data_IF_239452610850
#
_entry.id   IF_239452610850
#
_cell.length_a   1.000
_cell.length_b   1.000
_cell.length_c   1.000
_cell.angle_alpha   90.00
_cell.angle_beta   90.00
_cell.angle_gamma   90.00
#
_symmetry.space_group_name_H-M   'P 1'
#
loop_
_entity.id
_entity.type
_entity.pdbx_description
1 polymer ?
#
# COMPACT_ATOMS: atom_id res chain seq x y z
N UNK A 1 8.62 8.80 -18.95
CA UNK A 1 9.47 8.37 -19.59
C UNK A 1 8.52 7.61 -21.03
N UNK A 2 8.70 8.18 -22.43
CA UNK A 2 8.42 9.76 -22.49
C UNK A 2 7.70 9.50 -24.06
N UNK A 3 6.52 10.56 -24.30
CA UNK A 3 6.18 10.57 -25.59
C UNK A 3 7.38 11.67 -26.31
N UNK A 4 8.11 11.50 -26.92
CA UNK A 4 9.12 12.11 -27.75
C UNK A 4 8.83 13.29 -27.83
N UNK A 5 9.16 14.32 -26.88
CA UNK A 5 8.80 16.05 -27.47
C UNK A 5 10.00 16.25 -28.19
N UNK A 6 9.64 16.87 -28.81
CA UNK A 6 10.73 17.95 -29.92
C UNK A 6 11.40 19.04 -28.69
N UNK A 7 12.82 19.19 -28.98
CA UNK A 7 13.28 20.75 -27.75
C UNK A 7 12.42 21.90 -28.53
N UNK A 8 11.41 22.26 -29.62
CA UNK A 8 11.06 23.05 -28.91
C UNK A 8 9.89 22.90 -28.02
N UNK A 9 8.57 22.06 -28.39
CA UNK A 9 7.98 21.81 -27.15
C UNK A 9 8.24 21.41 -25.86
N UNK A 10 9.13 21.03 -25.71
CA UNK A 10 9.76 20.95 -24.37
C UNK A 10 10.13 22.42 -23.92
N UNK A 11 10.65 23.43 -24.76
CA UNK A 11 10.93 24.38 -24.63
C UNK A 11 9.85 25.48 -24.35
N UNK A 12 8.54 25.10 -25.07
CA UNK A 12 7.67 26.18 -24.54
C UNK A 12 7.18 25.26 -23.53
N UNK A 13 6.80 24.45 -23.10
CA UNK A 13 6.20 23.73 -21.98
C UNK A 13 6.95 23.98 -20.73
N UNK A 14 8.05 24.53 -20.48
CA UNK A 14 8.88 24.71 -19.86
C UNK A 14 8.81 26.16 -19.26
N UNK A 15 8.88 27.19 -20.71
CA UNK A 15 8.49 28.74 -20.77
C UNK A 15 7.21 29.12 -20.04
N UNK A 16 6.74 28.03 -20.56
CA UNK A 16 4.56 28.62 -19.99
C UNK A 16 4.69 28.14 -18.59
N UNK A 17 4.90 27.25 -17.83
CA UNK A 17 5.29 26.58 -16.92
C UNK A 17 6.27 27.60 -15.87
N UNK A 18 7.51 28.19 -16.54
CA UNK A 18 8.39 29.29 -15.65
C UNK A 18 7.61 30.49 -15.83
N UNK A 19 7.03 30.90 -16.39
CA UNK A 19 6.36 32.36 -16.24
C UNK A 19 6.17 32.90 -15.55
N UNK A 20 6.78 34.03 -15.49
CA UNK A 20 6.72 34.76 -13.84
C UNK A 20 5.76 35.19 -13.16
N UNK A 21 4.48 35.96 -13.76
CA UNK A 21 3.06 36.45 -13.46
C UNK A 21 2.23 35.52 -13.75
N UNK A 22 1.87 34.53 -15.02
CA UNK A 22 0.67 33.92 -15.36
C UNK A 22 1.56 32.71 -15.72
N UNK A 23 2.18 31.60 -14.91
CA UNK A 23 2.13 30.54 -15.89
C UNK A 23 1.12 29.79 -16.07
N UNK A 24 1.30 29.12 -17.27
CA UNK A 24 0.51 28.68 -18.04
C UNK A 24 0.13 26.76 -18.25
N UNK A 25 -0.62 26.18 -18.08
CA UNK A 25 -0.19 24.67 -18.38
C UNK A 25 -1.28 24.35 -19.49
N UNK A 26 -0.87 23.66 -20.43
CA UNK A 26 -1.59 23.11 -21.91
C UNK A 26 -3.07 22.79 -22.17
N UNK A 27 -3.69 22.39 -20.65
CA UNK A 27 -4.93 22.03 -20.28
C UNK A 27 -5.40 23.14 -19.57
N UNK A 28 -5.02 24.18 -19.15
CA UNK A 28 -5.55 25.40 -18.49
C UNK A 28 -5.54 25.62 -17.43
N UNK A 29 -5.23 24.51 -16.60
CA UNK A 29 -5.40 24.59 -14.91
C UNK A 29 -4.45 25.31 -14.54
N UNK A 30 -4.39 25.36 -13.34
CA UNK A 30 -3.46 26.06 -11.87
C UNK A 30 -2.56 25.44 -11.75
N UNK A 31 -1.74 25.05 -11.49
CA UNK A 31 -0.42 24.40 -11.43
C UNK A 31 -0.17 23.57 -10.03
N UNK A 32 -1.16 24.14 -9.28
CA UNK A 32 -1.50 23.27 -7.98
C UNK A 32 -2.92 22.93 -8.15
N UNK A 33 -3.67 22.96 -9.35
CA UNK A 33 -4.90 22.29 -9.51
C UNK A 33 -5.02 20.56 -9.70
N UNK A 34 -5.03 19.53 -9.16
CA UNK A 34 -5.27 17.69 -9.46
C UNK A 34 -6.50 17.96 -10.28
N UNK A 35 -6.43 17.07 -11.17
CA UNK A 35 -7.78 16.15 -11.72
C UNK A 35 -8.41 15.84 -10.71
N UNK A 36 -10.34 15.24 -11.34
CA UNK A 36 -11.13 15.24 -10.54
C UNK A 36 -10.68 13.33 -9.95
N UNK A 37 -10.81 13.15 -9.31
CA UNK A 37 -10.35 11.58 -9.17
C UNK A 37 -11.35 10.62 -8.61
N UNK A 38 -11.83 9.28 -9.09
CA UNK A 38 -12.42 9.09 -9.07
C UNK A 38 -12.27 7.39 -8.08
N UNK A 39 -12.93 6.95 -7.30
CA UNK A 39 -12.32 5.83 -6.99
C UNK A 39 -13.85 5.10 -6.55
N UNK A 40 -13.83 3.32 -7.06
CA UNK A 40 -14.45 2.67 -7.01
C UNK A 40 -14.23 1.65 -6.20
N UNK A 41 -14.53 0.53 -5.48
CA UNK A 41 -14.44 -0.10 -4.46
C UNK A 41 -15.29 -1.40 -4.94
N UNK A 42 -14.53 -2.78 -4.56
CA UNK A 42 -15.25 -4.03 -5.05
C UNK A 42 -15.43 -4.47 -6.54
N UNK A 43 -14.15 -4.16 -6.90
CA UNK A 43 -14.41 -4.66 -8.53
C UNK A 43 -13.62 -5.80 -8.84
N UNK A 44 -12.63 -6.28 -7.99
CA UNK A 44 -12.43 -7.77 -7.25
C UNK A 44 -12.68 -8.64 -6.62
N UNK A 45 -13.81 -9.10 -6.78
CA UNK A 45 -14.70 -10.30 -5.75
C UNK A 45 -14.09 -11.13 -4.65
N UNK A 46 -12.72 -11.61 -6.13
CA UNK A 46 -12.01 -12.85 -5.62
C UNK A 46 -10.77 -12.00 -4.13
N UNK A 47 -10.95 -10.83 -4.26
CA UNK A 47 -9.68 -10.10 -3.22
C UNK A 47 -10.68 -9.95 -1.75
N UNK A 48 -9.77 -9.72 -1.07
CA UNK A 48 -10.09 -9.20 0.60
C UNK A 48 -10.54 -7.75 0.79
N UNK A 49 -9.73 -7.08 -0.76
CA UNK A 49 -9.79 -5.41 -0.46
C UNK A 49 -9.62 -5.15 -1.62
N UNK A 50 -10.50 -4.11 -2.63
CA UNK A 50 -10.43 -3.62 -3.92
C UNK A 50 -11.12 -2.84 -4.12
N UNK A 51 -9.91 -1.57 -5.14
CA UNK A 51 -10.23 -0.55 -5.49
C UNK A 51 -9.70 -0.36 -6.94
N UNK A 52 -10.23 0.41 -7.49
CA UNK A 52 -10.23 1.30 -8.96
C UNK A 52 -10.18 2.62 -8.39
N UNK A 53 -9.25 3.50 -9.36
CA UNK A 53 -8.91 4.77 -9.40
C UNK A 53 -8.64 5.18 -10.62
N UNK A 54 -9.24 6.06 -11.01
CA UNK A 54 -9.52 6.88 -12.27
C UNK A 54 -9.01 8.16 -12.01
N UNK A 55 -8.06 8.73 -12.47
CA UNK A 55 -7.76 10.40 -12.81
C UNK A 55 -8.26 10.59 -14.25
N UNK A 56 -8.99 11.78 -14.20
CA UNK A 56 -9.53 12.21 -15.33
C UNK A 56 -8.69 12.62 -16.38
N UNK A 57 -8.60 12.37 -17.71
CA UNK A 57 -7.53 12.36 -18.46
C UNK A 57 -6.74 10.90 -18.76
N UNK A 58 -7.71 9.66 -18.08
CA UNK A 58 -6.89 8.67 -18.53
C UNK A 58 -5.61 7.84 -17.82
N UNK A 59 -5.73 8.13 -16.89
CA UNK A 59 -4.63 6.91 -15.67
C UNK A 59 -5.50 6.19 -14.92
N UNK A 60 -5.58 5.22 -15.19
CA UNK A 60 -6.11 3.70 -14.33
C UNK A 60 -5.62 2.49 -13.40
N UNK A 61 -5.92 2.69 -12.47
CA UNK A 61 -4.93 1.49 -11.81
C UNK A 61 -6.21 0.77 -10.91
N UNK A 62 -6.12 -0.78 -10.60
CA UNK A 62 -6.60 -1.34 -10.24
C UNK A 62 -5.92 -1.99 -9.15
N UNK A 63 -5.92 -1.68 -7.90
CA UNK A 63 -5.60 -2.58 -6.42
C UNK A 63 -6.53 -3.87 -6.10
N UNK A 64 -5.58 -4.70 -5.44
CA UNK A 64 -6.36 -6.07 -4.85
C UNK A 64 -5.62 -5.88 -3.86
N UNK A 65 -5.86 -6.44 -2.63
CA UNK A 65 -5.29 -6.90 -1.43
C UNK A 65 -6.07 -8.57 -1.14
N UNK A 66 -4.90 -9.55 -1.07
CA UNK A 66 -4.91 -10.64 -0.62
C UNK A 66 -4.69 -10.76 0.69
N UNK A 67 -5.41 -11.56 1.87
CA UNK A 67 -4.67 -12.18 3.34
C UNK A 67 -4.21 -13.67 3.04
N UNK A 68 -3.09 -13.64 3.55
CA UNK A 68 -2.62 -15.15 3.37
C UNK A 68 -2.09 -15.31 4.76
N UNK A 69 -2.19 -16.48 5.17
CA UNK A 69 -1.68 -16.92 6.74
C UNK A 69 -0.18 -17.09 6.31
N UNK A 70 0.50 -16.26 7.23
CA UNK A 70 1.57 -16.96 7.36
C UNK A 70 2.34 -16.68 8.74
N UNK A 71 3.52 -18.31 8.78
CA UNK A 71 4.16 -18.21 10.28
C UNK A 71 5.10 -17.28 10.03
N UNK A 72 5.18 -16.69 11.28
CA UNK A 72 6.26 -15.60 11.61
C UNK A 72 7.51 -15.94 13.10
N UNK A 73 8.65 -16.19 12.15
CA UNK A 73 9.58 -16.65 13.44
C UNK A 73 9.94 -15.16 14.03
N UNK A 74 9.82 -15.20 15.22
CA UNK A 74 10.43 -14.42 16.35
C UNK A 74 11.30 -13.41 16.35
N UNK A 75 12.38 -13.96 15.55
CA UNK A 75 13.40 -13.29 15.42
C UNK A 75 13.73 -12.25 13.92
N UNK A 76 12.44 -12.61 13.07
CA UNK A 76 12.15 -11.68 11.83
C UNK A 76 11.17 -10.56 12.35
N UNK A 77 12.18 -9.50 12.47
CA UNK A 77 11.15 -7.98 12.57
C UNK A 77 10.50 -7.70 11.54
N UNK A 78 9.39 -8.04 11.17
CA UNK A 78 8.68 -8.07 9.94
C UNK A 78 7.94 -8.77 8.73
N UNK A 79 8.77 -9.70 8.87
CA UNK A 79 8.02 -11.01 7.96
C UNK A 79 6.35 -11.00 8.13
N UNK A 80 5.88 -10.63 8.63
CA UNK A 80 4.37 -10.34 8.60
C UNK A 80 4.07 -8.82 8.00
N UNK A 81 4.90 -8.36 7.57
CA UNK A 81 4.92 -6.96 6.36
C UNK A 81 3.67 -7.55 4.74
N UNK A 82 3.33 -6.40 4.77
CA UNK A 82 2.72 -6.67 3.64
C UNK A 82 3.52 -7.38 2.12
N UNK A 83 3.35 -8.10 1.31
CA UNK A 83 3.87 -8.12 -0.07
C UNK A 83 3.38 -7.24 -1.21
N UNK A 84 4.19 -6.44 -2.04
CA UNK A 84 3.83 -5.85 -2.77
C UNK A 84 4.18 -6.14 -4.22
N UNK A 85 3.00 -6.32 -5.21
CA UNK A 85 3.27 -6.57 -6.44
C UNK A 85 2.88 -5.20 -7.69
N UNK A 86 3.31 -4.97 -8.36
CA UNK A 86 2.60 -3.97 -9.32
C UNK A 86 3.12 -4.75 -10.56
N UNK A 87 1.75 -4.45 -11.47
CA UNK A 87 2.16 -4.78 -12.86
C UNK A 87 1.58 -3.62 -13.94
N UNK A 88 2.65 -3.94 -14.75
CA UNK A 88 2.67 -2.18 -15.39
C UNK A 88 2.09 -3.28 -16.84
N UNK A 89 0.74 -3.24 -17.67
CA UNK A 89 0.52 -3.59 -18.82
C UNK A 89 1.02 -2.75 -20.05
N UNK A 90 1.47 -3.95 -20.80
CA UNK A 90 1.39 -2.94 -22.10
C UNK A 90 0.48 -2.20 -22.85
N UNK A 91 -0.62 -2.24 -22.24
CA UNK A 91 -2.01 -1.47 -22.63
C UNK A 91 -1.38 0.12 -22.54
N UNK A 92 -1.05 0.26 -20.99
CA UNK A 92 -0.32 1.57 -20.15
C UNK A 92 0.14 1.66 -21.32
N UNK A 93 1.37 1.45 -21.80
CA UNK A 93 2.25 1.91 -22.33
C UNK A 93 2.74 1.30 -23.54
N UNK A 94 2.19 1.60 -24.56
CA UNK A 94 2.12 0.40 -25.79
C UNK A 94 3.66 0.87 -26.59
N UNK A 95 4.22 1.73 -26.32
CA UNK A 95 5.86 2.07 -27.00
C UNK A 95 6.51 1.69 -26.26
N UNK A 96 6.37 1.18 -24.90
CA UNK A 96 7.79 0.72 -24.09
C UNK A 96 7.87 -1.12 -24.71
N UNK A 97 9.27 -1.18 -24.82
CA UNK A 97 9.64 -2.80 -24.83
C UNK A 97 9.04 -3.35 -22.97
N UNK A 98 8.35 -5.00 -22.95
CA UNK A 98 9.03 -5.45 -22.00
C UNK A 98 9.73 -5.72 -21.14
N UNK A 99 10.95 -5.50 -21.52
CA UNK A 99 11.76 -4.95 -20.74
C UNK A 99 11.64 -3.89 -19.70
N UNK A 100 11.32 -2.99 -20.50
CA UNK A 100 11.39 -1.26 -19.72
C UNK A 100 10.12 -1.41 -18.83
N UNK A 101 8.92 -2.17 -19.37
CA UNK A 101 7.70 -2.37 -18.55
C UNK A 101 7.95 -3.26 -16.93
N UNK A 102 8.81 -4.28 -17.09
CA UNK A 102 9.06 -4.80 -15.97
C UNK A 102 9.78 -4.26 -14.69
N UNK A 103 11.15 -3.62 -15.28
CA UNK A 103 11.58 -2.43 -14.91
C UNK A 103 11.01 -1.09 -14.09
N UNK A 104 9.81 -0.86 -14.66
CA UNK A 104 9.06 0.22 -14.01
C UNK A 104 8.24 -0.67 -12.89
N UNK A 105 7.73 -1.73 -13.39
CA UNK A 105 6.96 -2.40 -12.19
C UNK A 105 7.88 -2.81 -11.06
N UNK A 106 8.97 -3.43 -11.00
CA UNK A 106 10.11 -3.48 -10.05
C UNK A 106 10.32 -1.83 -8.91
N UNK A 107 10.40 -0.69 -10.09
CA UNK A 107 10.34 0.44 -9.18
C UNK A 107 9.32 1.27 -8.10
N UNK A 108 7.96 0.82 -8.93
CA UNK A 108 6.87 0.97 -8.61
C UNK A 108 6.53 0.30 -7.18
N UNK A 109 6.90 -1.10 -7.11
CA UNK A 109 6.67 -2.23 -5.95
C UNK A 109 7.56 -1.95 -5.01
N UNK A 110 8.81 -1.19 -5.56
CA UNK A 110 9.75 0.08 -4.30
C UNK A 110 9.39 0.57 -3.96
N UNK A 111 8.54 1.95 -4.42
CA UNK A 111 8.53 3.01 -3.78
C UNK A 111 7.49 2.47 -3.20
N UNK A 112 6.57 1.76 -2.95
CA UNK A 112 5.25 1.37 -1.90
C UNK A 112 5.58 0.14 -0.68
N UNK A 113 6.52 -0.91 -1.07
CA UNK A 113 7.15 -1.25 0.00
C UNK A 113 8.03 0.05 0.86
N UNK A 114 8.96 0.55 0.55
CA UNK A 114 9.71 1.04 1.36
C UNK A 114 9.23 2.48 2.06
N UNK A 115 7.94 3.19 1.60
CA UNK A 115 7.18 4.23 1.92
C UNK A 115 5.91 4.30 2.41
N UNK A 116 4.78 3.29 2.05
CA UNK A 116 3.44 2.74 2.38
C UNK A 116 3.43 1.85 3.34
N UNK A 117 4.00 0.50 3.26
CA UNK A 117 4.28 -0.36 3.81
C UNK A 117 4.52 -0.42 5.19
N UNK A 118 5.21 0.17 5.76
CA UNK A 118 5.64 0.75 7.23
C UNK A 118 4.49 0.81 8.00
N UNK A 119 3.45 1.92 7.54
CA UNK A 119 2.48 2.42 7.71
C UNK A 119 1.30 1.56 8.19
N UNK A 120 1.46 0.37 7.65
CA UNK A 120 0.28 -0.17 7.80
C UNK A 120 0.31 -1.28 9.04
N UNK A 121 -0.53 -1.36 9.72
CA UNK A 121 -0.31 -1.99 11.64
C UNK A 121 -0.59 -3.60 10.96
N UNK A 122 0.09 -4.29 11.99
CA UNK A 122 -0.22 -5.81 11.84
C UNK A 122 -1.30 -6.44 12.25
N UNK A 123 -1.61 -7.24 11.42
CA UNK A 123 -2.49 -8.36 11.69
C UNK A 123 -2.33 -9.68 11.98
N UNK A 124 -2.43 -9.48 13.59
CA UNK A 124 -2.23 -10.84 14.64
C UNK A 124 -3.49 -12.05 14.32
N UNK A 125 -2.94 -13.12 14.17
CA UNK A 125 -4.01 -14.00 14.07
C UNK A 125 -3.91 -15.28 15.66
N UNK A 126 -2.20 -15.29 15.97
CA UNK A 126 -2.31 -16.00 16.97
C UNK A 126 -0.55 -15.43 17.01
N UNK A 127 -0.64 -14.43 17.99
CA UNK A 127 0.88 -13.77 18.58
C UNK A 127 1.59 -14.66 19.23
N UNK A 128 2.82 -14.63 18.89
CA UNK A 128 3.74 -14.58 17.58
C UNK A 128 4.05 -14.91 16.71
N UNK A 129 3.41 -15.93 16.31
CA UNK A 129 3.63 -17.11 15.95
C UNK A 129 2.84 -17.18 14.32
N UNK A 130 1.55 -16.68 14.30
CA UNK A 130 0.99 -16.11 12.93
C UNK A 130 -0.12 -14.95 12.51
N UNK A 131 0.23 -14.69 11.49
CA UNK A 131 -0.11 -13.11 11.34
C UNK A 131 -0.73 -13.72 9.93
N UNK A 132 -1.50 -12.60 9.16
CA UNK A 132 -2.03 -12.44 7.90
C UNK A 132 -1.15 -11.62 7.49
N UNK A 133 -0.54 -11.89 6.21
CA UNK A 133 0.33 -11.46 5.85
C UNK A 133 -0.67 -11.14 4.29
N UNK A 134 -0.70 -9.46 3.90
CA UNK A 134 -1.40 -9.03 3.02
C UNK A 134 -0.08 -9.52 1.78
N UNK A 135 -0.86 -9.48 0.52
CA UNK A 135 -0.60 -9.26 -0.87
C UNK A 135 -1.23 -8.24 -1.52
N UNK A 136 -0.71 -7.09 -1.56
CA UNK A 136 -1.17 -6.43 -2.70
C UNK A 136 -0.55 -6.28 -3.77
N UNK A 137 -1.84 -6.24 -4.75
CA UNK A 137 -1.89 -6.72 -6.09
C UNK A 137 -1.86 -5.13 -6.56
N UNK A 138 -0.88 -3.98 -7.61
CA UNK A 138 -1.65 -3.38 -8.56
C UNK A 138 -1.77 -3.68 -9.80
N UNK A 139 -2.31 -3.03 -10.78
CA UNK A 139 -2.19 -3.20 -12.18
C UNK A 139 -2.44 -1.65 -13.00
N UNK A 140 -1.43 -1.31 -13.65
CA UNK A 140 -1.98 -0.28 -14.45
C UNK A 140 -2.64 -0.34 -15.45
N UNK A 141 -3.83 0.02 -15.92
CA UNK A 141 -4.33 -0.52 -17.09
C UNK A 141 -4.28 0.66 -18.22
N UNK A 142 -3.79 1.86 -17.47
CA UNK A 142 -3.79 3.39 -18.51
C UNK A 142 -3.25 4.21 -17.97
N UNK A 143 -2.26 4.88 -18.65
CA UNK A 143 -1.06 6.16 -18.25
C UNK A 143 -1.50 6.75 -19.36
N UNK A 144 -2.44 7.32 -19.64
CA UNK A 144 -2.35 8.52 -20.66
C UNK A 144 -2.82 9.90 -20.10
N UNK A 145 -3.06 10.03 -18.90
CA UNK A 145 -3.06 11.37 -18.37
C UNK A 145 -0.91 11.48 -17.22
N UNK A 146 -0.96 10.65 -17.11
CA UNK A 146 -0.08 10.50 -16.41
C UNK A 146 -0.21 11.53 -14.85
N UNK A 147 0.91 11.06 -14.21
CA UNK A 147 0.62 10.92 -12.12
C UNK A 147 0.56 9.51 -11.80
N UNK A 148 1.15 8.67 -12.58
CA UNK A 148 1.10 7.18 -12.13
C UNK A 148 1.53 6.96 -10.60
N UNK A 149 2.63 7.46 -10.04
CA UNK A 149 3.06 6.90 -8.56
C UNK A 149 1.52 7.25 -7.83
N UNK A 150 0.84 8.54 -7.62
CA UNK A 150 0.21 9.18 -6.97
C UNK A 150 -1.30 8.37 -7.24
N UNK A 151 -1.38 7.74 -8.56
CA UNK A 151 -2.94 6.61 -8.74
C UNK A 151 -2.48 5.48 -8.09
N UNK A 152 -1.06 4.92 -8.02
CA UNK A 152 -0.47 3.19 -7.31
C UNK A 152 -0.68 3.99 -5.73
N UNK A 153 -0.40 4.84 -5.28
CA UNK A 153 -0.76 4.82 -3.49
C UNK A 153 -1.91 5.24 -3.62
N UNK A 154 -2.80 6.26 -4.37
CA UNK A 154 -3.92 6.07 -4.20
C UNK A 154 -4.62 4.79 -3.97
N UNK A 155 -4.60 3.94 -5.17
CA UNK A 155 -5.34 2.57 -5.13
C UNK A 155 -4.90 1.64 -4.10
N UNK A 156 -4.21 1.29 -3.71
CA UNK A 156 -3.49 0.98 -2.77
C UNK A 156 -4.08 1.51 -1.28
N UNK A 157 -3.99 2.49 -0.98
CA UNK A 157 -4.81 3.21 -0.22
C UNK A 157 -5.77 2.68 0.17
N UNK A 158 -7.00 3.24 -0.79
CA UNK A 158 -8.10 2.42 -1.42
C UNK A 158 -8.87 1.09 -1.13
N UNK A 159 -7.76 0.17 -1.59
CA UNK A 159 -8.19 -0.85 -1.26
C UNK A 159 -7.55 -1.70 -0.08
N UNK A 160 -6.31 -1.52 1.18
CA UNK A 160 -6.92 -1.26 2.36
C UNK A 160 -7.70 -0.55 3.09
N UNK A 161 -8.62 0.37 2.80
CA UNK A 161 -10.07 0.92 3.73
C UNK A 161 -11.22 -0.07 2.92
N UNK A 162 -11.33 -0.76 1.72
CA UNK A 162 -12.17 -2.06 1.83
C UNK A 162 -11.66 -3.34 2.25
N UNK A 163 -10.43 -3.46 2.49
CA UNK A 163 -10.16 -4.77 3.41
C UNK A 163 -10.96 -5.35 4.17
N UNK A 164 -11.59 -6.43 4.00
CA UNK A 164 -12.36 -7.10 4.49
C UNK A 164 -11.57 -8.46 5.36
N UNK A 165 -11.10 -7.95 6.99
CA UNK A 165 -10.19 -8.85 7.59
C UNK A 165 -10.87 -10.18 8.44
N UNK A 166 -10.84 -11.49 7.87
CA UNK A 166 -11.87 -12.13 8.86
C UNK A 166 -11.37 -12.67 10.18
N UNK A 167 -12.61 -12.58 11.21
CA UNK A 167 -12.09 -12.23 12.83
C UNK A 167 -11.65 -14.36 13.03
N UNK A 168 -10.73 -14.03 13.55
CA UNK A 168 -9.99 -15.17 14.47
C UNK A 168 -10.64 -15.43 15.87
N UNK A 169 -11.18 -17.20 15.93
CA UNK A 169 -11.45 -17.22 17.90
C UNK A 169 -9.72 -18.63 17.83
N UNK A 170 -9.41 -18.06 18.85
CA UNK A 170 -8.20 -19.79 19.23
C UNK A 170 -9.14 -20.40 19.91
N UNK A 171 -8.75 -21.79 19.43
CA UNK A 171 -9.36 -23.41 19.81
C UNK A 171 -8.02 -23.77 20.79
N UNK A 172 -8.14 -23.58 22.06
CA UNK A 172 -7.53 -24.62 22.87
C UNK A 172 -8.22 -26.19 23.72
N UNK A 173 -7.23 -26.93 23.06
CA UNK A 173 -7.45 -28.35 23.77
C UNK A 173 -7.86 -28.38 25.26
N UNK A 174 -8.42 -27.47 26.04
CA UNK A 174 -8.27 -27.88 27.54
C UNK A 174 -8.49 -29.66 27.39
N UNK A 175 -7.64 -30.40 27.78
CA UNK A 175 -7.69 -31.80 28.09
C UNK A 175 -8.12 -31.78 29.50
N UNK A 176 -9.25 -32.41 29.45
CA UNK A 176 -10.04 -31.91 30.86
C UNK A 176 -9.25 -33.61 31.47
N UNK A 177 -8.81 -33.12 32.64
CA UNK A 177 -8.36 -34.58 33.51
C UNK A 177 -9.25 -35.35 34.23
N UNK A 178 -9.87 -36.20 33.33
CA UNK A 178 -10.61 -36.75 34.14
C UNK A 178 -10.20 -37.88 35.07
N UNK A 179 -10.06 -36.94 36.23
CA UNK A 179 -10.01 -38.12 37.52
C UNK A 179 -10.33 -39.58 37.88
N UNK A 180 -9.02 -40.36 37.09
CA UNK A 180 -9.21 -41.54 37.17
C UNK A 180 -9.56 -42.74 38.17
N UNK A 181 -11.37 -43.17 38.66
CA UNK A 181 -11.33 -43.41 39.79
C UNK A 181 -10.78 -44.89 39.53
N UNK A 182 -10.91 -45.79 40.02
CA UNK A 182 -9.64 -47.16 39.89
C UNK A 182 -11.15 -48.14 39.28
N UNK A 183 -11.08 -48.36 38.03
CA UNK A 183 -11.77 -49.89 37.15
C UNK A 183 -10.56 -50.44 36.45
N UNK A 184 -10.46 -51.85 37.10
CA UNK A 184 -9.37 -52.67 36.54
C UNK A 184 -10.14 -53.29 35.44
N UNK A 185 -9.37 -53.03 34.21
CA UNK A 185 -10.11 -53.49 32.74
C UNK A 185 -8.76 -52.60 31.57
N UNK A 186 -7.95 -53.63 31.15
CA UNK A 186 -7.67 -53.70 29.70
C UNK A 186 -6.93 -52.57 29.75
N UNK A 187 -5.62 -52.19 29.84
CA UNK A 187 -4.16 -51.52 29.57
C UNK A 187 -3.75 -52.23 28.37
N UNK A 188 -4.80 -51.61 26.74
CA UNK A 188 -4.05 -51.52 25.80
C UNK A 188 -4.68 -50.20 25.12
N UNK A 189 -3.70 -49.30 25.00
CA UNK A 189 -4.00 -48.12 24.50
C UNK A 189 -3.90 -46.97 25.36
N UNK A 190 -2.89 -45.67 24.94
CA UNK A 190 -2.42 -44.93 25.28
C UNK A 190 -2.23 -44.50 27.01
N UNK A 191 -2.74 -45.13 28.10
CA UNK A 191 -2.90 -44.88 29.13
C UNK A 191 -1.16 -45.78 29.70
N UNK A 192 -0.64 -46.61 29.04
CA UNK A 192 0.31 -47.43 29.00
C UNK A 192 1.55 -46.34 28.63
N UNK A 193 1.55 -45.29 28.00
CA UNK A 193 2.60 -44.38 27.39
C UNK A 193 2.64 -43.51 28.25
N UNK A 194 1.39 -43.13 28.65
CA UNK A 194 1.49 -41.90 30.00
C UNK A 194 1.83 -42.01 31.37
N UNK A 195 1.84 -43.69 31.79
CA UNK A 195 2.10 -43.50 32.58
C UNK A 195 3.91 -44.43 32.95
N UNK A 196 4.42 -44.56 31.50
CA UNK A 196 6.17 -45.01 31.91
C UNK A 196 6.54 -43.32 32.02
N UNK A 197 5.69 -42.30 31.42
CA UNK A 197 6.62 -41.41 31.66
C UNK A 197 6.75 -40.12 32.96
N UNK A 198 6.20 -41.07 33.99
CA UNK A 198 6.43 -40.32 35.05
C UNK A 198 7.65 -40.91 36.16
N UNK A 199 8.98 -40.60 35.62
CA UNK A 199 10.40 -40.15 35.55
C UNK A 199 9.77 -38.74 36.23
N UNK A 200 10.68 -38.69 37.72
CA UNK A 200 10.83 -37.44 38.35
C UNK A 200 11.14 -36.44 37.63
N UNK A 201 10.50 -35.56 36.58
CA UNK A 201 11.15 -34.11 35.83
C UNK A 201 9.73 -33.22 36.17
N UNK A 202 9.43 -32.26 36.54
CA UNK A 202 8.62 -31.42 36.46
C UNK A 202 8.00 -31.21 35.48
N UNK A 203 6.37 -32.01 35.87
CA UNK A 203 5.19 -31.94 34.91
C UNK A 203 5.13 -30.52 33.85
N UNK A 204 5.98 -30.46 32.57
CA UNK A 204 5.65 -29.24 31.74
C UNK A 204 4.69 -29.79 30.98
N UNK A 205 3.34 -29.19 31.20
CA UNK A 205 2.14 -28.82 30.26
C UNK A 205 2.27 -30.11 29.17
N UNK A 206 2.06 -30.61 28.66
CA UNK A 206 1.90 -30.54 27.12
C UNK A 206 0.42 -30.10 26.54
N UNK A 207 0.98 -28.70 26.38
CA UNK A 207 0.11 -28.10 26.08
C UNK A 207 0.25 -28.33 24.51
N UNK A 208 -1.49 -28.86 24.57
CA UNK A 208 -1.65 -29.12 23.05
C UNK A 208 -1.71 -27.94 22.21
N UNK A 209 -1.46 -27.96 21.08
CA UNK A 209 -1.02 -27.17 20.21
C UNK A 209 -1.96 -25.89 20.21
N UNK A 210 -1.91 -24.73 20.38
CA UNK A 210 -3.10 -23.17 19.85
C UNK A 210 -3.66 -23.74 18.45
N UNK A 211 -4.33 -23.59 18.48
CA UNK A 211 -5.26 -23.74 17.16
C UNK A 211 -5.78 -22.30 17.01
N UNK A 212 -6.07 -22.13 15.67
CA UNK A 212 -7.47 -21.23 15.38
C UNK A 212 -7.88 -21.42 14.32
N UNK A 213 -9.20 -20.63 14.44
CA UNK A 213 -9.85 -21.05 13.48
C UNK A 213 -11.20 -19.65 13.40
N UNK A 214 -11.39 -19.61 12.17
CA UNK A 214 -12.50 -18.30 11.65
C UNK A 214 -13.82 -18.26 12.61
N UNK A 215 -13.94 -17.38 13.02
CA UNK A 215 -14.92 -16.70 13.48
C UNK A 215 -16.14 -16.89 13.03
N UNK A 216 -17.36 -17.80 12.83
CA UNK A 216 -18.14 -17.58 11.99
C UNK A 216 -19.41 -17.17 12.37
N UNK A 217 -19.58 -16.34 14.10
CA UNK A 217 -20.31 -15.88 14.33
C UNK A 217 -20.46 -14.25 13.64
N UNK A 218 -21.94 -13.82 13.21
CA UNK A 218 -22.30 -12.80 12.28
C UNK A 218 -21.82 -12.27 11.21
N UNK A 219 -21.46 -11.29 11.00
CA UNK A 219 -20.55 -11.54 9.16
C UNK A 219 -19.22 -11.46 9.18
N UNK A 220 -18.83 -12.21 10.42
CA UNK A 220 -17.53 -12.74 10.02
C UNK A 220 -16.22 -11.85 10.28
N UNK A 221 -16.04 -10.51 9.61
CA UNK A 221 -15.28 -9.58 9.01
C UNK A 221 -14.60 -8.08 9.82
N UNK A 222 -13.81 -7.90 10.43
CA UNK A 222 -13.11 -6.78 10.27
C UNK A 222 -12.58 -5.49 9.30
N UNK A 223 -12.87 -4.45 9.63
CA UNK A 223 -11.86 -3.43 8.72
C UNK A 223 -10.91 -3.39 9.46
N UNK A 224 -9.84 -2.61 8.00
CA UNK A 224 -8.90 -2.32 8.95
C UNK A 224 -8.65 -1.43 10.06
N UNK A 225 -8.08 -1.45 10.83
CA UNK A 225 -7.88 -0.64 12.53
C UNK A 225 -6.92 0.68 12.17
N UNK A 226 -7.31 2.00 12.01
CA UNK A 226 -6.93 3.43 11.76
C UNK A 226 -6.74 3.66 9.89
N UNK A 227 -7.89 3.22 9.28
CA UNK A 227 -7.94 3.15 7.94
C UNK A 227 -7.84 4.60 7.71
N UNK A 228 -8.12 5.67 8.46
CA UNK A 228 -8.00 7.19 8.29
C UNK A 228 -6.22 7.66 7.91
N UNK A 229 -5.50 7.22 9.05
CA UNK A 229 -3.93 7.37 8.97
C UNK A 229 -2.99 6.69 7.89
N UNK A 230 -3.53 6.23 6.74
CA UNK A 230 -3.26 5.03 6.03
C UNK A 230 -2.53 6.67 5.06
N UNK A 231 -1.43 6.23 4.44
CA UNK A 231 -0.44 7.73 3.93
C UNK A 231 -1.36 7.65 2.60
N UNK A 232 -1.17 9.27 2.38
CA UNK A 232 -0.93 9.51 0.79
C UNK A 232 0.43 10.10 0.20
N UNK A 233 0.72 9.70 -1.09
CA UNK A 233 1.50 10.16 -1.92
C UNK A 233 1.06 11.76 -2.81
N UNK A 234 1.69 12.70 -2.36
CA UNK A 234 1.88 13.80 -3.10
C UNK A 234 3.40 13.88 -3.83
N UNK A 235 3.11 14.16 -5.79
CA UNK A 235 4.07 14.24 -6.20
C UNK A 235 4.68 15.65 -6.77
N UNK A 236 5.30 16.25 -6.41
CA UNK A 236 5.89 17.76 -6.46
C UNK A 236 6.33 17.51 -7.92
N UNK A 237 6.23 18.16 -8.74
CA UNK A 237 6.78 18.15 -9.95
C UNK A 237 7.55 19.52 -10.15
N UNK A 238 8.90 19.46 -10.95
CA UNK A 238 10.04 20.79 -10.44
C UNK A 238 10.21 21.03 -11.73
N UNK A 239 9.68 22.33 -12.12
CA UNK A 239 10.01 23.10 -13.42
C UNK A 239 11.62 23.23 -13.43
N UNK A 240 12.41 22.63 -14.44
CA UNK A 240 13.43 23.18 -15.01
C UNK A 240 14.32 24.56 -14.72
N UNK A 241 14.99 24.88 -14.04
CA UNK A 241 15.51 26.59 -13.68
C UNK A 241 14.21 28.07 -12.96
N UNK A 242 13.62 27.45 -12.55
CA UNK A 242 12.37 27.97 -11.97
C UNK A 242 11.94 27.30 -10.41
N UNK A 243 12.13 28.20 -9.54
CA UNK A 243 11.10 27.64 -8.38
C UNK A 243 9.52 27.26 -8.21
N UNK A 244 9.25 27.23 -9.20
CA UNK A 244 7.69 26.88 -9.42
C UNK A 244 7.42 25.48 -9.06
N UNK A 245 6.47 24.92 -8.63
CA UNK A 245 6.20 23.76 -8.88
C UNK A 245 4.67 23.52 -9.05
N UNK A 246 4.45 22.35 -9.32
CA UNK A 246 2.60 22.04 -10.13
C UNK A 246 2.56 20.74 -9.75
N UNK A 247 1.50 20.47 -9.27
CA UNK A 247 0.79 19.18 -9.22
C UNK A 247 0.39 18.02 -10.55
N UNK A 248 0.00 16.83 -10.39
CA UNK A 248 -0.90 15.93 -11.66
C UNK A 248 -0.22 16.43 -12.93
N UNK A 249 1.02 16.11 -13.24
CA UNK A 249 1.61 16.84 -14.59
C UNK A 249 0.75 15.41 -15.44
N UNK A 250 0.74 16.32 -16.64
CA UNK A 250 0.64 15.61 -18.08
C UNK A 250 1.61 15.00 -18.39
N UNK A 251 1.46 13.62 -19.15
CA UNK A 251 2.27 12.84 -19.87
C UNK A 251 3.56 13.84 -20.20
N UNK A 252 2.88 15.02 -21.23
CA UNK A 252 3.88 16.08 -21.66
C UNK A 252 4.64 16.77 -20.68
N UNK A 253 3.86 17.11 -19.70
CA UNK A 253 4.94 18.17 -18.66
C UNK A 253 5.38 17.10 -17.83
N UNK A 254 5.37 15.51 -17.92
CA UNK A 254 6.75 15.03 -17.30
C UNK A 254 7.49 14.40 -17.82
N UNK A 255 7.75 14.33 -19.26
CA UNK A 255 8.39 14.34 -20.24
C UNK A 255 8.90 15.34 -20.36
N UNK A 256 8.88 16.79 -20.20
CA UNK A 256 9.54 17.59 -20.12
C UNK A 256 9.87 18.49 -18.95
N UNK A 257 9.52 17.70 -17.70
CA UNK A 257 10.06 18.26 -16.08
C UNK A 257 10.57 16.90 -15.75
N UNK A 258 11.54 16.18 -16.04
CA UNK A 258 11.93 15.16 -15.31
C UNK A 258 12.35 14.90 -13.89
N UNK A 259 12.24 16.11 -13.42
CA UNK A 259 12.68 16.47 -11.54
C UNK A 259 11.65 16.38 -10.97
N UNK A 260 11.27 15.15 -9.88
CA UNK A 260 9.93 15.45 -9.31
C UNK A 260 10.22 14.54 -7.97
N UNK A 261 9.79 14.93 -6.83
CA UNK A 261 9.51 15.41 -5.60
C UNK A 261 8.27 14.36 -5.07
N UNK A 262 8.48 12.84 -4.72
CA UNK A 262 7.44 11.80 -4.37
C UNK A 262 7.99 12.17 -2.65
N UNK A 263 6.79 12.76 -2.10
CA UNK A 263 6.33 12.54 -0.28
C UNK A 263 5.34 12.01 0.08
N UNK A 264 5.36 10.95 0.90
CA UNK A 264 4.58 10.44 1.63
C UNK A 264 4.10 11.03 3.03
N UNK A 265 2.60 10.91 2.81
CA UNK A 265 2.31 11.80 4.68
C UNK A 265 1.24 10.88 5.18
N UNK A 266 0.85 10.93 6.28
CA UNK A 266 -0.08 10.19 6.85
C UNK A 266 -0.66 11.10 7.39
N UNK A 267 -1.88 10.36 8.52
CA UNK A 267 -2.93 11.12 8.93
C UNK A 267 -2.40 12.12 10.20
N UNK A 268 -2.69 13.18 10.31
CA UNK A 268 -2.15 14.48 10.41
C UNK A 268 -0.80 15.18 10.20
N UNK A 269 -0.60 15.36 8.79
CA UNK A 269 0.41 15.66 8.22
C UNK A 269 1.72 15.31 8.70
N UNK A 270 2.43 14.07 8.91
CA UNK A 270 3.31 13.13 9.50
C UNK A 270 4.21 13.27 7.80
N UNK A 271 5.18 13.02 7.59
CA UNK A 271 6.43 12.80 6.73
C UNK A 271 6.44 11.19 7.22
N UNK A 272 6.21 10.11 6.48
CA UNK A 272 6.62 9.20 6.35
C UNK A 272 8.22 8.73 5.39
N UNK A 273 7.34 8.99 4.34
CA UNK A 273 9.19 9.15 3.41
C UNK A 273 9.41 10.07 2.11
N UNK A 274 10.55 10.44 1.68
CA UNK A 274 10.77 10.69 0.33
C UNK A 274 11.48 10.49 -0.12
N UNK A 275 11.06 10.57 -1.98
CA UNK A 275 12.18 10.04 -2.67
C UNK A 275 11.97 11.07 -3.95
N UNK A 276 13.30 11.42 -4.24
CA UNK A 276 13.73 12.61 -5.36
C UNK A 276 13.37 11.72 -6.62
N UNK A 277 12.95 12.02 -7.63
CA UNK A 277 13.22 11.18 -9.10
C UNK A 277 13.68 12.37 -9.89
N UNK A 278 14.73 12.46 -10.76
CA UNK A 278 15.15 13.22 -11.09
C UNK A 278 16.67 13.29 -11.63
N UNK A 279 17.17 13.70 -13.02
CA UNK A 279 19.01 13.74 -13.43
C UNK A 279 19.48 14.93 -12.60
N UNK A 280 18.78 15.79 -12.29
CA UNK A 280 18.85 17.39 -11.34
C UNK A 280 19.27 16.99 -10.08
N UNK A 281 20.47 17.50 -9.71
CA UNK A 281 20.75 17.62 -7.91
C UNK A 281 19.73 18.64 -7.48
N UNK A 282 19.10 18.33 -6.12
CA UNK A 282 18.16 19.51 -5.53
C UNK A 282 18.69 20.32 -4.31
N UNK A 283 18.35 21.23 -4.65
CA UNK A 283 18.92 22.36 -3.49
C UNK A 283 18.39 22.03 -2.08
N UNK A 284 18.92 21.63 -1.09
CA UNK A 284 18.58 21.11 0.58
C UNK A 284 17.15 22.46 0.77
N UNK A 285 17.94 24.02 0.43
CA UNK A 285 17.33 25.18 0.72
C UNK A 285 15.58 25.10 0.48
N UNK A 286 15.42 24.24 -0.74
CA UNK A 286 14.10 24.49 -1.21
C UNK A 286 13.72 23.17 -0.68
N UNK A 287 13.52 22.41 0.07
CA UNK A 287 13.20 21.04 0.67
C UNK A 287 11.52 21.24 1.57
N UNK A 288 12.28 22.00 2.84
CA UNK A 288 11.39 22.49 3.42
C UNK A 288 10.32 23.47 3.27
N UNK A 289 10.21 24.68 2.33
CA UNK A 289 9.30 24.87 1.42
C UNK A 289 8.37 24.05 0.66
N UNK A 290 8.68 23.20 0.20
CA UNK A 290 8.57 22.01 -0.17
C UNK A 290 7.24 21.14 0.67
N UNK A 291 7.72 20.89 1.53
CA UNK A 291 7.19 19.72 2.70
C UNK A 291 5.98 20.53 3.01
N UNK A 292 6.60 21.88 3.30
CA UNK A 292 5.10 22.63 4.04
C UNK A 292 4.01 22.62 2.58
N UNK A 293 4.32 22.98 1.69
CA UNK A 293 3.18 23.07 0.29
C UNK A 293 2.77 21.80 0.24
N UNK A 294 3.32 20.30 0.38
CA UNK A 294 3.14 19.26 -0.02
C UNK A 294 2.46 18.58 1.62
N UNK A 295 2.37 18.84 2.63
CA UNK A 295 1.36 19.10 3.76
C UNK A 295 0.33 19.31 3.50
N UNK A 296 0.33 20.95 3.25
CA UNK A 296 -1.23 21.29 3.17
C UNK A 296 -2.00 20.17 2.23
N UNK A 297 -1.63 20.54 0.74
CA UNK A 297 -2.47 19.91 -0.22
C UNK A 297 -2.45 18.42 0.12
N UNK A 298 -1.52 17.23 0.94
CA UNK A 298 -2.11 16.26 1.71
C UNK A 298 -3.29 16.13 2.42
N UNK A 299 -3.45 17.22 3.28
CA UNK A 299 -4.21 17.37 4.79
C UNK A 299 -5.50 17.40 3.74
N UNK A 300 -5.55 18.43 2.71
CA UNK A 300 -6.60 18.27 2.03
C UNK A 300 -7.46 16.71 1.34
N UNK A 301 -6.38 16.50 0.56
CA UNK A 301 -6.09 15.48 -0.05
C UNK A 301 -6.91 14.09 0.60
N UNK A 302 -6.21 14.36 2.05
CA UNK A 302 -6.61 13.29 3.62
C UNK A 302 -8.35 13.33 3.41
N UNK A 303 -8.16 14.51 3.94
CA UNK A 303 -9.59 14.60 4.61
C UNK A 303 -10.85 14.46 3.04
N UNK A 304 -10.90 14.98 2.12
CA UNK A 304 -11.61 14.06 1.03
C UNK A 304 -11.94 12.87 0.63
N UNK A 305 -10.46 12.09 0.87
CA UNK A 305 -10.59 10.62 0.47
C UNK A 305 -11.18 9.86 1.74
N UNK A 306 -11.23 10.58 3.18
CA UNK A 306 -11.85 9.82 4.13
C UNK A 306 -13.28 10.17 4.41
N UNK A 307 -13.89 11.24 3.60
CA UNK A 307 -15.35 11.14 3.57
C UNK A 307 -15.85 10.37 2.66
N UNK A 308 -14.81 9.47 1.35
CA UNK A 308 -15.44 8.99 0.57
C UNK A 308 -15.45 7.18 1.01
N UNK A 309 -14.37 6.95 2.20
CA UNK A 309 -14.44 5.60 2.75
C UNK A 309 -15.60 5.06 2.77
N UNK A 310 -15.61 3.24 2.47
CA UNK A 310 -16.74 2.89 2.26
C UNK A 310 -17.10 2.44 4.13
N UNK A 311 -18.12 2.53 4.56
CA UNK A 311 -18.70 2.24 6.12
C UNK A 311 -18.16 0.92 6.24
#
# INVERSE_FOLDING_TARGET
MATSLSPAERSYIISGLSHKSTPTRLDGRSLLEPRPIEVSYGDAPHASGSARVTIEGGTEVIAGVRLEVGDVDATSSGAWRCQVEVDVTPQAYPSLSSQSLSQLSTLYASLLSDHFVPSLPPLPILPPTKYFIPHLQLTVLSAAAAAVPTALALAARAAFCDLKIPKTKRIGWEGAEVDATTGEGDLAGIKAAVKAGRGRGKARRAGGGDDWDLDLDGEGVEALQAREELPVLVTLNLVPGSEKIFLDATAQEEAACTDRLHIFFTGGGKVCGMRIEGPDGFDAARIRPLLLEGRRIATELISSLNAQIPK
#
